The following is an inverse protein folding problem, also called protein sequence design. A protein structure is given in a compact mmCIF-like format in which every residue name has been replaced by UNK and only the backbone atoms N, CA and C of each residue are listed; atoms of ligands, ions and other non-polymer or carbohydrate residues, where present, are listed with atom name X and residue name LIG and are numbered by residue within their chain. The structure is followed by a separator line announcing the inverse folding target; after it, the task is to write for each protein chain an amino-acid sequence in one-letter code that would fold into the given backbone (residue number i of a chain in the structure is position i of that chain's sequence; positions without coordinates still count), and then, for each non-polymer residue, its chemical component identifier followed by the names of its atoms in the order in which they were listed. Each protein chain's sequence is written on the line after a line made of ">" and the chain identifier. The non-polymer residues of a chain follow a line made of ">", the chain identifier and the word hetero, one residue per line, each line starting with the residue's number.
data_IF_493349504260
#
_entry.id   IF_493349504260
#
_cell.length_a   1.000
_cell.length_b   1.000
_cell.length_c   1.000
_cell.angle_alpha   90.00
_cell.angle_beta   90.00
_cell.angle_gamma   90.00
#
_symmetry.space_group_name_H-M   'P 1'
#
loop_
_entity.id
_entity.type
_entity.pdbx_description
1 polymer ?
#
# COMPACT_ATOMS: atom_id res chain seq x y z
N UNK A 1 50.12 -12.78 32.23
CA UNK A 1 48.81 -12.33 32.54
C UNK A 1 48.12 -11.67 30.81
N UNK A 2 49.38 -10.95 30.17
CA UNK A 2 49.19 -10.31 28.94
C UNK A 2 48.86 -11.31 27.94
N UNK A 3 48.66 -12.35 27.82
CA UNK A 3 48.83 -13.52 26.92
C UNK A 3 46.86 -13.66 26.71
N UNK A 4 46.65 -13.81 27.49
CA UNK A 4 44.91 -13.86 28.11
C UNK A 4 44.03 -13.22 27.40
N UNK A 5 44.63 -12.09 27.75
CA UNK A 5 44.21 -10.41 27.47
C UNK A 5 43.60 -10.85 25.74
N UNK A 6 44.68 -11.28 25.01
CA UNK A 6 44.67 -10.90 23.54
C UNK A 6 43.67 -11.67 23.09
N UNK A 7 43.96 -13.64 23.50
CA UNK A 7 42.95 -14.23 23.20
C UNK A 7 41.38 -13.55 23.80
N UNK A 8 40.85 -13.35 24.64
CA UNK A 8 39.69 -12.78 24.59
C UNK A 8 39.44 -11.68 23.65
N UNK A 9 40.13 -10.37 23.66
CA UNK A 9 40.12 -10.10 22.68
C UNK A 9 39.18 -10.25 21.07
N UNK A 10 40.46 -11.05 21.03
CA UNK A 10 40.19 -11.73 19.71
C UNK A 10 38.83 -12.39 19.35
N UNK A 11 38.45 -13.21 20.36
CA UNK A 11 37.31 -14.34 20.23
C UNK A 11 36.37 -13.21 20.09
N UNK A 12 35.75 -12.18 20.65
CA UNK A 12 34.55 -11.28 21.28
C UNK A 12 34.83 -10.91 20.00
N UNK A 13 35.86 -10.30 18.80
CA UNK A 13 35.56 -9.84 17.17
C UNK A 13 35.49 -10.82 15.96
N UNK A 14 35.76 -12.13 16.56
CA UNK A 14 34.82 -13.08 15.62
C UNK A 14 33.46 -13.39 15.48
N UNK A 15 33.03 -13.39 17.11
CA UNK A 15 31.91 -13.43 17.06
C UNK A 15 30.89 -12.13 16.61
N UNK A 16 31.30 -10.67 16.69
CA UNK A 16 30.69 -9.65 16.68
C UNK A 16 29.99 -10.14 14.79
N UNK A 17 31.16 -10.30 14.46
CA UNK A 17 31.12 -10.53 12.64
C UNK A 17 29.80 -11.23 12.34
N UNK A 18 29.71 -12.67 13.00
CA UNK A 18 28.73 -13.21 12.90
C UNK A 18 27.09 -12.85 12.90
N UNK A 19 27.11 -11.72 13.63
CA UNK A 19 25.20 -11.31 13.58
C UNK A 19 25.14 -9.75 12.60
N UNK A 20 25.84 -9.42 12.11
CA UNK A 20 25.82 -8.39 10.79
C UNK A 20 25.21 -8.82 9.26
N UNK A 21 25.13 -9.78 9.24
CA UNK A 21 24.96 -10.71 7.90
C UNK A 21 23.58 -11.01 7.79
N UNK A 22 22.39 -10.70 8.49
CA UNK A 22 20.88 -10.81 8.63
C UNK A 22 20.17 -9.38 7.52
N UNK A 23 21.28 -9.76 6.02
CA UNK A 23 20.62 -9.24 5.11
C UNK A 23 19.60 -10.21 4.16
N UNK A 24 18.80 -9.88 4.47
CA UNK A 24 17.18 -10.52 3.87
C UNK A 24 17.64 -10.33 2.54
N UNK A 25 17.90 -11.19 1.66
CA UNK A 25 17.59 -11.53 -0.03
C UNK A 25 16.53 -11.21 -0.38
N UNK A 26 15.68 -9.78 -0.82
CA UNK A 26 14.66 -9.61 -1.20
C UNK A 26 14.56 -10.56 -2.78
N UNK A 27 13.35 -11.21 -3.14
CA UNK A 27 13.45 -12.14 -4.23
C UNK A 27 13.72 -10.69 -5.67
N UNK A 28 14.70 -11.07 -6.49
CA UNK A 28 15.06 -9.88 -7.94
C UNK A 28 13.72 -9.22 -7.85
N UNK A 29 12.74 -10.28 -8.69
CA UNK A 29 11.42 -9.73 -9.22
C UNK A 29 11.19 -8.57 -8.01
N UNK A 30 10.82 -8.79 -6.61
CA UNK A 30 10.21 -7.95 -6.00
C UNK A 30 10.87 -6.60 -6.07
N UNK A 31 12.56 -6.47 -5.98
CA UNK A 31 13.13 -5.88 -6.45
C UNK A 31 12.86 -4.90 -7.64
N UNK A 32 12.77 -5.27 -8.84
CA UNK A 32 12.56 -5.10 -10.10
C UNK A 32 11.27 -4.31 -9.78
N UNK A 33 10.08 -4.87 -9.24
CA UNK A 33 8.40 -4.25 -9.00
C UNK A 33 8.65 -2.85 -8.33
N UNK A 34 9.39 -2.79 -7.27
CA UNK A 34 9.74 -1.61 -6.55
C UNK A 34 10.05 -0.38 -7.66
N UNK A 35 11.07 -0.80 -8.37
CA UNK A 35 11.80 0.41 -8.72
C UNK A 35 11.03 0.48 -9.74
N UNK A 36 10.48 -0.28 -10.71
CA UNK A 36 9.59 0.48 -12.03
C UNK A 36 8.25 0.91 -11.13
N UNK A 37 7.78 0.71 -10.06
CA UNK A 37 6.84 1.47 -9.17
C UNK A 37 7.52 3.24 -8.88
N UNK A 38 8.45 3.03 -8.45
CA UNK A 38 9.59 4.46 -7.98
C UNK A 38 9.50 5.25 -9.68
N UNK A 39 9.95 4.46 -10.36
CA UNK A 39 9.61 5.26 -12.24
C UNK A 39 8.46 5.84 -12.36
N UNK A 40 7.48 5.05 -11.99
CA UNK A 40 6.03 5.07 -12.54
C UNK A 40 5.74 6.54 -11.47
N UNK A 41 5.57 6.91 -10.36
CA UNK A 41 5.78 7.39 -9.43
C UNK A 41 6.56 9.08 -9.57
N UNK A 42 7.96 8.70 -10.44
CA UNK A 42 8.34 9.98 -10.53
C UNK A 42 8.01 10.57 -12.00
N UNK A 43 7.42 9.73 -12.81
CA UNK A 43 6.55 10.02 -14.32
C UNK A 43 5.13 10.65 -13.52
N UNK A 44 4.84 10.76 -13.06
CA UNK A 44 3.30 10.91 -12.84
C UNK A 44 3.62 12.82 -12.97
N UNK A 45 2.34 12.94 -14.19
CA UNK A 45 2.14 14.47 -14.12
C UNK A 45 1.89 15.24 -13.19
N UNK A 46 2.64 16.88 -12.71
CA UNK A 46 1.80 17.51 -11.22
C UNK A 46 0.22 18.13 -11.99
N UNK A 47 -0.44 17.70 -11.15
CA UNK A 47 -1.98 18.06 -11.43
C UNK A 47 -2.81 18.13 -10.10
N UNK A 48 -4.15 18.91 -10.32
CA UNK A 48 -5.56 18.70 -9.35
C UNK A 48 -6.06 17.01 -9.34
N UNK A 49 -5.34 16.28 -9.16
CA UNK A 49 -5.86 14.75 -9.31
C UNK A 49 -5.02 14.16 -7.81
N UNK A 50 -5.91 12.84 -7.56
CA UNK A 50 -5.09 12.08 -6.57
C UNK A 50 -5.19 10.53 -7.40
N UNK A 51 -4.09 9.91 -6.63
CA UNK A 51 -3.80 8.55 -7.27
C UNK A 51 -4.21 7.24 -6.41
N UNK A 52 -5.66 6.64 -6.74
CA UNK A 52 -6.43 5.67 -6.14
C UNK A 52 -5.82 4.11 -6.28
N UNK A 53 -5.44 3.33 -5.63
CA UNK A 53 -5.72 1.95 -5.61
C UNK A 53 -7.01 1.43 -5.08
N UNK A 54 -7.38 0.63 -5.92
CA UNK A 54 -9.14 -0.05 -5.35
C UNK A 54 -8.33 -1.17 -3.82
N UNK A 55 -8.88 -1.42 -3.07
CA UNK A 55 -8.50 -2.02 -2.05
C UNK A 55 -9.92 -2.66 -1.19
N UNK A 56 -10.79 -3.94 -1.59
CA UNK A 56 -11.93 -4.50 -1.77
C UNK A 56 -11.69 -5.29 -0.74
N UNK A 57 -12.64 -5.45 0.35
CA UNK A 57 -13.02 -6.20 1.39
C UNK A 57 -14.67 -6.18 1.42
N UNK A 58 -14.94 -7.66 1.34
CA UNK A 58 -16.37 -8.01 1.42
C UNK A 58 -17.33 -7.08 2.61
N UNK A 59 -16.90 -7.50 3.44
CA UNK A 59 -17.05 -7.19 5.33
C UNK A 59 -17.06 -5.37 5.62
N UNK A 60 -15.92 -4.82 4.35
CA UNK A 60 -15.57 -3.55 4.51
C UNK A 60 -16.00 -2.41 4.18
N UNK A 61 -16.15 -1.31 4.65
CA UNK A 61 -16.75 -0.29 3.91
C UNK A 61 -15.83 1.00 2.99
N UNK A 62 -14.90 0.83 3.61
CA UNK A 62 -13.75 1.89 2.59
C UNK A 62 -13.62 1.34 1.27
N UNK A 63 -13.34 2.25 0.53
CA UNK A 63 -12.84 2.12 -0.77
C UNK A 63 -11.55 1.45 -1.11
N UNK A 64 -10.72 2.62 -0.78
CA UNK A 64 -8.95 1.68 -0.93
C UNK A 64 -7.99 3.33 -0.52
N UNK A 65 -6.90 2.74 -1.05
CA UNK A 65 -5.80 4.04 -0.93
C UNK A 65 -5.89 4.73 -1.55
N UNK A 66 -5.59 5.98 -1.08
CA UNK A 66 -5.61 7.79 -2.13
C UNK A 66 -4.33 8.18 -1.81
N UNK A 67 -3.71 8.31 -2.90
CA UNK A 67 -2.30 9.96 -2.31
C UNK A 67 -2.28 10.61 -3.37
N UNK A 68 -1.29 11.79 -3.00
CA UNK A 68 -1.43 12.92 -4.07
C UNK A 68 -0.18 12.19 -5.25
N UNK A 69 0.03 13.33 -6.57
CA UNK A 69 0.87 12.27 -7.49
C UNK A 69 2.32 12.77 -6.79
N UNK A 70 3.07 11.78 -7.20
CA UNK A 70 4.96 11.51 -6.98
C UNK A 70 4.85 11.33 -5.44
N UNK A 71 4.01 11.19 -4.21
CA UNK A 71 4.38 10.56 -3.58
C UNK A 71 4.03 8.66 -3.34
N UNK A 72 4.53 8.52 -2.20
CA UNK A 72 5.13 6.95 -2.16
C UNK A 72 3.77 6.58 -2.37
N UNK A 73 3.19 5.13 -2.14
CA UNK A 73 2.42 4.18 -1.61
C UNK A 73 2.36 3.83 -0.13
N UNK A 74 3.22 4.32 0.70
CA UNK A 74 3.46 4.29 2.10
C UNK A 74 2.72 5.83 2.43
N UNK A 75 2.55 6.49 1.94
CA UNK A 75 1.92 7.58 2.56
C UNK A 75 0.41 7.56 1.91
N UNK A 76 -0.02 6.71 1.37
CA UNK A 76 -1.47 6.60 0.42
C UNK A 76 -2.81 6.78 2.13
N UNK A 77 -3.61 7.23 2.22
CA UNK A 77 -5.01 7.27 3.45
C UNK A 77 -5.90 6.41 2.42
N UNK A 78 -6.41 5.56 3.69
CA UNK A 78 -7.44 4.48 2.96
C UNK A 78 -8.48 5.32 3.48
N UNK A 79 -9.17 5.35 2.44
CA UNK A 79 -10.39 6.14 2.82
C UNK A 79 -11.98 5.78 2.52
N UNK A 80 -12.94 6.68 3.10
CA UNK A 80 -14.30 6.31 2.63
C UNK A 80 -14.63 7.55 1.56
N UNK A 81 -15.20 7.00 0.56
CA UNK A 81 -15.32 7.77 -0.47
C UNK A 81 -16.74 8.32 0.08
N UNK A 82 -17.20 9.55 -0.07
CA UNK A 82 -18.59 10.68 -0.64
C UNK A 82 -18.76 10.33 -1.62
N UNK A 83 -20.03 10.03 -2.08
CA UNK A 83 -20.59 9.27 -3.53
C UNK A 83 -21.49 9.96 -3.78
N UNK A 84 -21.69 11.16 -3.37
CA UNK A 84 -22.94 12.22 -3.10
C UNK A 84 -22.67 12.55 -4.85
N UNK A 85 -21.67 13.02 -5.46
CA UNK A 85 -21.78 13.32 -6.53
C UNK A 85 -21.46 12.60 -7.62
N UNK A 86 -20.35 11.70 -7.25
CA UNK A 86 -19.97 10.78 -8.48
C UNK A 86 -19.82 9.14 -7.55
N UNK A 87 -20.18 7.79 -7.98
CA UNK A 87 -20.04 7.10 -7.54
C UNK A 87 -19.23 6.13 -7.92
N UNK A 88 -18.20 5.09 -6.95
CA UNK A 88 -17.39 4.14 -7.55
C UNK A 88 -17.14 3.53 -8.15
N UNK A 89 -16.47 2.88 -9.09
CA UNK A 89 -15.80 2.51 -10.30
C UNK A 89 -17.14 1.01 -10.34
N UNK A 90 -17.04 0.40 -9.36
CA UNK A 90 -17.51 -0.87 -9.28
C UNK A 90 -18.77 -0.66 -9.25
N UNK A 91 -19.35 0.04 -8.09
CA UNK A 91 -20.68 0.52 -7.95
C UNK A 91 -21.79 1.48 -8.73
N UNK A 92 -21.17 2.12 -9.75
CA UNK A 92 -21.70 2.67 -10.81
C UNK A 92 -22.52 1.06 -11.65
N UNK A 93 -21.50 -0.22 -11.68
CA UNK A 93 -21.56 -0.87 -12.67
C UNK A 93 -22.87 -2.39 -11.88
N UNK A 94 -22.86 -1.77 -10.58
CA UNK A 94 -23.22 -2.52 -9.40
C UNK A 94 -22.51 -4.32 -9.60
N UNK A 95 -21.83 -3.99 -9.33
CA UNK A 95 -20.98 -5.12 -9.52
C UNK A 95 -19.76 -5.13 -8.82
N UNK A 96 -19.79 -4.99 -7.29
CA UNK A 96 -19.53 -4.45 -5.87
C UNK A 96 -17.53 -5.67 -6.13
N UNK A 97 -16.62 -4.44 -6.01
CA UNK A 97 -15.40 -5.26 -5.64
C UNK A 97 -14.98 -5.56 -7.08
N UNK A 98 -15.27 -5.35 -8.27
CA UNK A 98 -14.91 -6.13 -9.27
C UNK A 98 -13.75 -5.27 -9.99
N UNK A 99 -13.49 -4.19 -9.46
CA UNK A 99 -12.21 -3.49 -10.22
C UNK A 99 -11.41 -3.65 -8.29
N UNK A 100 -11.02 -4.78 -8.01
CA UNK A 100 -10.26 -4.88 -6.74
C UNK A 100 -9.03 -4.48 -7.09
N UNK A 101 -8.12 -3.96 -6.76
CA UNK A 101 -6.53 -3.94 -7.38
C UNK A 101 -6.28 -2.95 -8.36
N UNK A 102 -7.33 -2.33 -9.25
CA UNK A 102 -7.17 -1.30 -10.14
C UNK A 102 -7.06 -0.03 -9.62
N UNK A 103 -6.34 0.46 -10.55
CA UNK A 103 -5.41 1.65 -10.39
C UNK A 103 -6.44 3.27 -11.46
N UNK A 104 -6.62 4.19 -10.14
CA UNK A 104 -7.23 5.14 -10.78
C UNK A 104 -6.59 6.51 -10.64
N UNK A 105 -6.66 7.73 -11.63
CA UNK A 105 -6.62 8.83 -11.49
C UNK A 105 -8.06 9.40 -10.69
N UNK A 106 -8.16 10.03 -9.59
CA UNK A 106 -9.59 10.41 -8.79
C UNK A 106 -9.50 11.82 -9.09
N UNK A 107 -10.69 12.25 -9.03
CA UNK A 107 -10.79 14.28 -8.89
C UNK A 107 -11.84 14.02 -8.07
N UNK A 108 -11.18 14.85 -6.85
CA UNK A 108 -11.74 14.78 -5.67
C UNK A 108 -11.30 15.92 -4.63
N UNK A 109 -11.43 16.33 -3.21
CA UNK A 109 -10.79 15.86 -2.60
C UNK A 109 -11.17 16.11 -1.04
N UNK A 110 -10.47 15.79 -0.20
CA UNK A 110 -10.41 15.26 1.25
C UNK A 110 -11.56 16.31 2.20
N UNK A 111 -12.19 15.95 2.48
CA UNK A 111 -13.45 16.85 3.24
C UNK A 111 -13.00 17.76 4.19
N UNK A 112 -11.85 16.90 5.23
CA UNK A 112 -11.47 17.39 6.78
C UNK A 112 -12.52 16.32 7.35
N UNK A 113 -13.59 16.24 7.29
CA UNK A 113 -14.28 14.97 7.44
C UNK A 113 -13.67 13.40 8.09
N UNK A 114 -14.10 13.09 9.20
CA UNK A 114 -13.94 11.34 9.32
C UNK A 114 -14.63 10.50 9.36
N UNK A 115 -14.90 9.38 8.70
CA UNK A 115 -16.26 8.08 8.89
C UNK A 115 -15.56 7.43 9.50
N UNK A 116 -16.75 6.87 10.36
CA UNK A 116 -16.55 5.46 11.17
C UNK A 116 -16.82 4.42 10.45
N UNK A 117 -16.20 3.21 10.33
CA UNK A 117 -16.20 1.96 9.67
C UNK A 117 -16.06 0.53 10.81
N UNK A 118 -17.48 0.20 11.10
CA UNK A 118 -17.78 -0.72 12.02
C UNK A 118 -16.88 -2.09 12.15
N UNK A 119 -16.65 -2.67 10.43
CA UNK A 119 -16.12 -4.01 10.66
C UNK A 119 -14.61 -3.73 10.71
N UNK A 120 -13.85 -2.79 10.55
CA UNK A 120 -12.53 -2.70 11.08
C UNK A 120 -12.43 -1.67 12.99
N UNK A 121 -13.79 -1.18 13.11
CA UNK A 121 -13.47 -0.57 14.62
C UNK A 121 -12.97 0.71 14.36
N UNK A 122 -12.52 1.23 12.91
CA UNK A 122 -11.43 2.37 13.01
C UNK A 122 -12.34 3.83 11.95
N UNK A 123 -11.43 4.60 12.05
CA UNK A 123 -11.97 5.68 11.70
C UNK A 123 -11.20 6.21 10.80
N UNK A 124 -11.17 6.81 9.09
CA UNK A 124 -10.71 6.78 8.17
C UNK A 124 -11.39 8.33 7.65
N UNK A 125 -9.90 8.96 6.87
CA UNK A 125 -10.60 10.52 6.30
C UNK A 125 -11.86 10.16 5.47
N UNK A 126 -12.64 11.15 5.15
CA UNK A 126 -13.70 10.87 3.89
C UNK A 126 -13.26 11.80 2.23
N UNK A 127 -13.09 11.06 1.50
CA UNK A 127 -12.56 11.77 0.05
C UNK A 127 -13.82 11.68 -0.47
N UNK A 128 -14.48 13.26 -1.18
CA UNK A 128 -15.13 13.87 -1.71
C UNK A 128 -15.18 13.40 -3.40
N UNK A 129 -15.57 12.01 -3.97
CA UNK A 129 -15.05 11.86 -5.32
C UNK A 129 -16.48 12.67 -5.97
N UNK A 130 -15.24 13.22 -7.31
CA UNK A 130 -15.86 14.00 -8.32
C UNK A 130 -16.14 13.40 -10.06
N UNK A 131 -14.88 12.83 -10.15
CA UNK A 131 -14.55 11.95 -11.14
C UNK A 131 -13.65 10.77 -11.17
N UNK A 132 -13.59 9.96 -12.02
CA UNK A 132 -12.44 8.92 -12.36
C UNK A 132 -12.05 8.53 -13.57
N UNK A 133 -10.61 8.57 -13.31
CA UNK A 133 -10.02 7.93 -15.11
C UNK A 133 -9.38 6.78 -14.33
N UNK A 134 -9.65 5.72 -15.36
CA UNK A 134 -8.94 4.00 -15.05
C UNK A 134 -7.32 4.43 -15.31
N UNK A 135 -6.51 3.76 -14.98
CA UNK A 135 -4.99 4.02 -15.46
C UNK A 135 -4.41 2.30 -15.81
N UNK A 136 -5.14 1.44 -14.56
CA UNK A 136 -4.66 0.67 -14.80
C UNK A 136 -5.57 -0.53 -14.36
N UNK A 137 -5.56 -2.09 -15.25
CA UNK A 137 -6.25 -3.39 -14.13
C UNK A 137 -5.39 -4.16 -13.70
N UNK A 138 -4.04 -4.38 -14.06
CA UNK A 138 -3.02 -4.81 -13.70
C UNK A 138 -1.32 -4.23 -12.96
N UNK A 139 -1.91 -2.79 -12.36
CA UNK A 139 -0.87 -2.24 -11.76
C UNK A 139 0.25 -2.98 -10.97
N UNK A 140 1.73 -2.52 -10.65
CA UNK A 140 2.48 -2.96 -9.60
C UNK A 140 2.15 -3.47 -8.54
N UNK A 141 2.73 -4.27 -7.68
CA UNK A 141 2.59 -4.63 -6.42
C UNK A 141 2.57 -3.46 -5.26
N UNK A 142 1.80 -3.70 -4.51
CA UNK A 142 2.15 -2.93 -3.52
C UNK A 142 1.72 -3.38 -2.21
N UNK A 143 1.42 -4.45 -2.09
CA UNK A 143 1.11 -5.11 -0.76
C UNK A 143 2.04 -5.74 -0.23
N UNK A 144 2.41 -6.51 0.97
CA UNK A 144 3.01 -7.53 1.32
C UNK A 144 2.93 -8.71 1.37
N UNK A 145 1.49 -9.01 1.17
CA UNK A 145 0.73 -9.99 0.27
C UNK A 145 1.19 -10.38 -0.98
N UNK A 146 1.54 -9.18 -1.89
CA UNK A 146 1.41 -9.36 -3.59
C UNK A 146 2.88 -9.49 -3.58
N UNK A 147 3.94 -9.19 -2.62
CA UNK A 147 5.55 -9.91 -3.09
C UNK A 147 5.54 -10.70 -2.67
N UNK A 148 5.08 -11.58 -1.75
CA UNK A 148 4.62 -12.88 -1.31
C UNK A 148 4.26 -13.60 -2.27
N UNK A 149 2.97 -13.70 -2.73
CA UNK A 149 2.78 -14.62 -3.32
C UNK A 149 1.96 -15.31 -3.08
N UNK A 150 2.09 -16.00 -1.97
CA UNK A 150 0.95 -16.71 -1.18
C UNK A 150 -0.19 -16.40 -0.20
N UNK A 151 -0.35 -15.38 -0.01
CA UNK A 151 -1.26 -15.26 0.69
C UNK A 151 -2.91 -15.80 0.68
N UNK A 152 -3.33 -16.15 0.89
CA UNK A 152 -4.81 -16.71 0.59
C UNK A 152 -5.88 -15.26 1.03
N UNK A 153 -7.23 -15.14 -0.06
CA UNK A 153 -8.16 -14.30 0.47
C UNK A 153 -8.48 -14.60 1.97
N UNK A 154 -8.37 -15.94 2.47
CA UNK A 154 -8.99 -15.90 3.96
C UNK A 154 -7.88 -15.83 5.00
N UNK A 155 -6.63 -15.74 4.38
CA UNK A 155 -5.64 -15.41 5.40
C UNK A 155 -5.57 -13.88 5.69
N UNK A 156 -6.05 -12.77 4.68
CA UNK A 156 -6.40 -11.90 4.52
C UNK A 156 -7.58 -11.19 4.88
N UNK A 157 -8.37 -12.14 5.35
CA UNK A 157 -10.00 -11.52 5.24
C UNK A 157 -10.17 -10.22 6.43
N UNK A 158 -9.25 -10.54 7.40
CA UNK A 158 -9.51 -9.45 8.64
C UNK A 158 -8.28 -8.67 8.29
N UNK A 159 -7.45 -8.81 7.65
CA UNK A 159 -6.07 -7.78 7.86
C UNK A 159 -6.25 -6.92 6.61
N UNK A 160 -6.06 -5.82 7.59
CA UNK A 160 -6.14 -4.52 6.30
C UNK A 160 -4.56 -4.23 6.35
N UNK A 161 -3.74 -4.47 5.16
CA UNK A 161 -3.08 -4.00 4.75
C UNK A 161 -2.58 -2.61 4.63
N UNK A 162 -1.39 -2.35 4.79
CA UNK A 162 -1.02 -1.01 4.60
C UNK A 162 0.03 -0.69 3.38
N UNK A 163 -0.09 -0.13 2.38
CA UNK A 163 0.88 -0.17 0.98
C UNK A 163 2.30 -0.02 1.47
N UNK A 164 3.31 -0.37 0.76
CA UNK A 164 4.71 -0.27 1.15
C UNK A 164 5.09 0.81 -0.02
#
# INVERSE_FOLDING_TARGET
>A
MRRVTRFLLAANLLLGAAFFGACETVPQGIQQARLEMAQKIAAEPAGDYFIGRRYYKSDYKFWGYVRRPSQPWSTAELVMLNEKQKLAPDRERVDFGSDNNYEYKLYGYFSGDKVYEPASNSIYPEFVLKGYQLISMNPSPIFKSQFRGHATAEDLRYVVEKPE
#
